data_IF_156162896491
#
_entry.id   IF_156162896491
#
_cell.length_a   1.000
_cell.length_b   1.000
_cell.length_c   1.000
_cell.angle_alpha   90.00
_cell.angle_beta   90.00
_cell.angle_gamma   90.00
#
_symmetry.space_group_name_H-M   'P 1'
#
loop_
_entity.id
_entity.type
_entity.pdbx_description
1 polymer ?
#
# COMPACT_ATOMS: atom_id res chain seq x y z
N UNK A 1 49.27 -18.85 8.45
CA UNK A 1 47.98 -19.05 8.14
C UNK A 1 47.18 -18.14 8.64
N UNK A 2 46.48 -17.70 7.72
CA UNK A 2 45.32 -16.78 8.55
C UNK A 2 44.09 -17.01 8.19
N UNK A 3 43.46 -17.27 9.42
CA UNK A 3 41.92 -17.63 9.60
C UNK A 3 41.41 -16.39 9.17
N UNK A 4 40.78 -16.92 7.91
CA UNK A 4 38.94 -15.99 7.80
C UNK A 4 38.14 -15.93 8.53
N UNK A 5 37.60 -14.88 8.79
CA UNK A 5 36.39 -14.69 9.57
C UNK A 5 35.10 -15.50 9.43
N UNK A 6 34.30 -15.59 10.06
CA UNK A 6 33.50 -16.10 10.02
C UNK A 6 32.10 -15.70 8.93
N UNK A 7 31.48 -15.58 7.71
CA UNK A 7 30.65 -14.84 7.00
C UNK A 7 30.05 -15.13 7.38
N UNK A 8 28.94 -13.64 7.43
CA UNK A 8 27.99 -13.22 8.15
C UNK A 8 27.06 -13.67 7.30
N UNK A 9 26.48 -14.87 7.94
CA UNK A 9 25.35 -15.72 6.90
C UNK A 9 24.13 -15.43 7.91
N UNK A 10 23.81 -14.06 8.03
CA UNK A 10 22.35 -13.53 8.32
C UNK A 10 21.58 -12.32 7.59
N UNK A 11 20.51 -12.43 7.18
CA UNK A 11 19.94 -11.52 6.55
C UNK A 11 19.00 -12.25 4.79
N UNK A 12 18.25 -12.50 4.72
CA UNK A 12 17.72 -13.17 3.59
C UNK A 12 16.66 -14.54 3.70
N UNK A 13 16.20 -15.08 4.86
CA UNK A 13 14.95 -15.37 5.13
C UNK A 13 13.66 -14.82 4.67
N UNK A 14 13.67 -14.01 3.30
CA UNK A 14 12.88 -13.68 2.93
C UNK A 14 11.33 -14.96 3.06
N UNK A 15 10.44 -14.59 3.56
CA UNK A 15 9.11 -15.60 3.45
C UNK A 15 8.69 -15.45 2.51
N UNK A 16 8.92 -16.10 1.77
CA UNK A 16 9.02 -16.38 0.06
C UNK A 16 7.20 -17.28 0.35
N UNK A 17 6.25 -16.22 0.63
CA UNK A 17 4.83 -17.01 0.13
C UNK A 17 5.03 -17.78 -1.09
N UNK A 18 4.59 -19.05 -1.17
CA UNK A 18 4.64 -19.43 -2.59
C UNK A 18 3.52 -18.77 -3.16
N UNK A 19 3.08 -17.97 -3.90
CA UNK A 19 2.55 -17.51 -5.07
C UNK A 19 1.69 -18.59 -5.70
N UNK A 20 0.63 -18.67 -5.79
CA UNK A 20 -0.54 -19.91 -6.94
C UNK A 20 -0.38 -19.24 -7.95
N UNK A 21 -0.57 -20.29 -9.04
CA UNK A 21 -0.78 -20.26 -10.01
C UNK A 21 -2.14 -19.22 -10.31
N UNK A 22 -2.79 -18.99 -9.82
CA UNK A 22 -4.24 -17.98 -9.87
C UNK A 22 -3.10 -16.72 -9.65
N UNK A 23 -2.82 -16.40 -8.60
CA UNK A 23 -2.31 -15.21 -8.38
C UNK A 23 -0.97 -14.78 -9.63
N UNK A 24 -0.27 -15.97 -10.36
CA UNK A 24 0.69 -15.70 -11.11
C UNK A 24 0.03 -15.47 -12.28
N UNK A 25 -0.84 -15.66 -12.72
CA UNK A 25 -1.74 -15.92 -13.81
C UNK A 25 -2.33 -14.09 -13.61
N UNK A 26 -3.12 -13.69 -12.61
CA UNK A 26 -3.24 -12.31 -12.28
C UNK A 26 -2.52 -11.31 -12.63
N UNK A 27 -0.82 -11.76 -12.43
CA UNK A 27 -0.24 -10.45 -12.11
C UNK A 27 0.12 -10.29 -13.80
N UNK A 28 0.09 -12.08 -14.71
CA UNK A 28 0.51 -11.57 -15.96
C UNK A 28 -0.68 -10.56 -16.93
N UNK A 29 -1.42 -10.96 -16.66
CA UNK A 29 -2.92 -10.37 -17.27
C UNK A 29 -2.67 -8.28 -16.87
N UNK A 30 -2.65 -8.39 -15.53
CA UNK A 30 -2.16 -7.15 -15.14
C UNK A 30 -1.67 -6.67 -16.01
N UNK A 31 0.22 -7.33 -16.14
CA UNK A 31 1.27 -6.91 -16.75
C UNK A 31 1.41 -6.16 -18.31
N UNK A 32 0.49 -7.74 -18.88
CA UNK A 32 0.16 -7.48 -20.66
C UNK A 32 -1.30 -6.30 -20.47
N UNK A 33 -1.74 -5.80 -19.61
CA UNK A 33 -2.84 -4.51 -19.79
C UNK A 33 -2.52 -3.85 -19.38
N UNK A 34 -1.32 -3.12 -18.95
CA UNK A 34 -1.01 -2.11 -18.62
C UNK A 34 0.49 -1.53 -18.99
N UNK A 35 1.12 -2.60 -19.31
CA UNK A 35 2.85 -2.39 -19.88
C UNK A 35 3.02 -1.63 -20.91
N UNK A 36 1.51 -1.27 -21.87
CA UNK A 36 2.04 -0.08 -22.62
C UNK A 36 1.39 1.34 -22.59
N UNK A 37 1.43 1.65 -21.24
CA UNK A 37 1.02 2.56 -20.50
C UNK A 37 2.50 3.64 -20.18
N UNK A 38 2.57 4.56 -21.07
CA UNK A 38 3.57 5.90 -20.83
C UNK A 38 3.76 6.12 -19.37
N UNK A 39 4.88 6.60 -19.02
CA UNK A 39 5.37 7.22 -17.75
C UNK A 39 4.16 8.26 -17.33
N UNK A 40 3.59 8.91 -18.20
CA UNK A 40 2.52 10.08 -17.18
C UNK A 40 1.61 9.35 -16.87
N UNK A 41 1.23 8.37 -17.51
CA UNK A 41 -0.34 7.58 -17.07
C UNK A 41 -0.17 7.02 -15.53
N UNK A 42 1.19 6.73 -15.16
CA UNK A 42 1.13 6.22 -13.98
C UNK A 42 1.68 6.96 -12.72
N UNK A 43 2.53 8.39 -13.15
CA UNK A 43 2.27 9.16 -12.22
C UNK A 43 1.26 9.75 -12.07
N UNK A 44 0.21 9.92 -13.04
CA UNK A 44 -0.67 10.64 -12.84
C UNK A 44 -1.84 9.97 -11.75
N UNK A 45 -1.35 8.85 -11.24
CA UNK A 45 -2.19 7.71 -10.01
C UNK A 45 -1.51 7.81 -8.41
N UNK A 46 -2.20 7.92 -7.59
CA UNK A 46 -2.18 7.55 -6.28
C UNK A 46 -2.17 6.33 -5.23
N UNK A 47 -0.92 5.88 -5.20
CA UNK A 47 -0.63 4.64 -4.68
C UNK A 47 -0.56 4.73 -3.66
N UNK A 48 -1.93 3.64 -2.84
CA UNK A 48 -1.96 3.72 -1.34
C UNK A 48 -1.18 2.33 -0.58
N UNK A 49 -0.59 2.20 0.11
CA UNK A 49 -0.31 1.14 0.69
C UNK A 49 -0.21 1.05 2.95
N UNK A 50 -0.66 -0.01 2.86
CA UNK A 50 -0.63 -0.57 4.65
C UNK A 50 0.75 -0.76 5.20
N UNK A 51 1.17 -0.30 5.93
CA UNK A 51 2.30 -1.19 6.55
C UNK A 51 2.35 -0.95 8.30
N UNK A 52 3.20 -2.05 8.97
CA UNK A 52 3.42 -2.08 10.01
C UNK A 52 4.91 -1.90 9.71
N UNK A 53 5.62 -1.07 10.97
CA UNK A 53 7.14 -1.08 11.38
C UNK A 53 6.94 -1.36 12.78
N UNK A 54 7.55 -2.32 13.66
CA UNK A 54 8.14 -2.92 14.55
C UNK A 54 9.57 -1.97 15.30
N UNK A 55 9.34 -1.70 16.87
CA UNK A 55 10.69 -1.16 16.84
C UNK A 55 11.63 -1.98 18.46
N UNK A 56 12.53 -2.00 18.27
CA UNK A 56 12.93 -3.38 19.13
C UNK A 56 13.61 -2.36 20.36
N UNK A 57 14.04 -3.14 21.45
CA UNK A 57 14.58 -2.86 23.14
C UNK A 57 15.81 -1.12 22.90
N UNK A 58 16.12 -1.33 21.33
CA UNK A 58 17.49 -0.29 20.93
C UNK A 58 16.59 1.14 20.51
N UNK A 59 14.95 1.15 19.65
CA UNK A 59 14.71 1.75 19.13
C UNK A 59 14.56 1.84 17.93
N UNK A 60 15.62 0.60 16.88
CA UNK A 60 15.65 0.62 15.49
C UNK A 60 14.25 0.12 15.24
N UNK A 61 14.10 0.40 14.10
CA UNK A 61 12.53 0.41 13.48
C UNK A 61 13.04 -0.91 12.20
N UNK A 62 11.83 -1.73 11.86
CA UNK A 62 12.26 -2.88 11.07
C UNK A 62 10.50 -2.67 10.55
N UNK A 63 10.52 -3.87 9.36
CA UNK A 63 9.34 -3.68 8.56
C UNK A 63 8.75 -5.36 9.29
N UNK A 64 7.59 -5.45 9.50
CA UNK A 64 6.61 -5.78 9.92
C UNK A 64 6.05 -7.10 9.04
N UNK A 65 6.56 -8.27 9.04
CA UNK A 65 6.09 -9.82 7.48
C UNK A 65 5.30 -10.52 8.48
N UNK A 66 3.87 -10.03 9.01
CA UNK A 66 3.41 -10.97 9.94
C UNK A 66 2.37 -10.89 9.57
N UNK A 67 1.39 -11.51 10.60
CA UNK A 67 0.00 -11.42 10.58
C UNK A 67 -0.76 -10.32 11.18
N UNK A 68 -1.65 -9.56 10.82
CA UNK A 68 -2.74 -8.29 10.84
C UNK A 68 -2.99 -8.21 12.14
N UNK A 69 -2.74 -8.94 13.39
CA UNK A 69 -3.62 -8.86 14.27
C UNK A 69 -3.12 -7.75 15.26
N UNK A 70 -4.38 -7.49 16.29
CA UNK A 70 -4.23 -6.52 16.57
C UNK A 70 -3.28 -5.85 17.36
N UNK A 71 -2.47 -6.98 18.19
CA UNK A 71 -2.03 -7.38 19.44
C UNK A 71 -0.17 -7.43 19.36
N UNK A 72 -0.02 -6.30 18.59
CA UNK A 72 1.97 -6.50 17.83
C UNK A 72 2.45 -5.57 19.04
N UNK A 73 3.35 -6.10 19.58
CA UNK A 73 3.64 -5.58 20.69
C UNK A 73 4.89 -4.73 19.89
N UNK A 74 5.30 -3.56 20.48
CA UNK A 74 6.02 -2.58 19.96
C UNK A 74 6.17 -2.32 18.64
N UNK A 75 4.74 -2.03 18.00
CA UNK A 75 4.93 -1.75 16.74
C UNK A 75 3.77 -0.38 16.45
N UNK A 76 4.16 -0.15 15.35
CA UNK A 76 3.00 1.04 14.65
C UNK A 76 2.66 0.52 13.30
N UNK A 77 1.21 0.35 13.50
CA UNK A 77 0.17 0.39 11.97
C UNK A 77 0.19 1.78 11.21
N UNK A 78 0.82 1.89 9.97
CA UNK A 78 0.08 3.47 9.17
C UNK A 78 -0.49 2.86 7.75
N UNK A 79 -0.66 3.81 7.66
CA UNK A 79 -1.36 4.17 6.29
C UNK A 79 -0.84 5.36 5.28
N UNK A 80 -0.44 5.02 4.02
CA UNK A 80 0.15 6.10 3.51
C UNK A 80 -0.03 6.47 1.83
N UNK A 81 -0.25 7.08 1.49
CA UNK A 81 -0.05 7.48 -0.30
C UNK A 81 1.18 8.42 -0.73
N UNK A 82 1.65 7.71 -2.12
CA UNK A 82 2.60 8.57 -2.68
C UNK A 82 2.18 9.01 -3.98
N UNK A 83 1.70 9.84 -4.66
CA UNK A 83 1.71 10.61 -5.97
C UNK A 83 2.09 11.84 -6.26
N UNK A 84 2.23 11.76 -7.30
CA UNK A 84 2.41 13.66 -8.17
C UNK A 84 1.29 13.81 -9.07
N UNK A 85 -0.12 13.89 -9.05
CA UNK A 85 -0.93 13.68 -10.07
C UNK A 85 -0.96 14.55 -11.57
N UNK A 86 -0.09 15.90 -10.88
CA UNK A 86 -0.28 16.76 -12.12
C UNK A 86 0.89 17.84 -11.99
N UNK A 87 2.05 16.77 -11.72
CA UNK A 87 3.27 17.60 -12.08
C UNK A 87 4.20 18.66 -11.24
N UNK A 88 3.28 19.59 -10.56
CA UNK A 88 3.63 20.47 -9.93
C UNK A 88 3.31 20.37 -8.39
N UNK A 89 2.19 19.80 -8.24
CA UNK A 89 2.10 19.28 -6.30
C UNK A 89 1.88 17.95 -6.38
N UNK A 90 2.73 17.62 -5.20
CA UNK A 90 2.66 16.38 -4.75
C UNK A 90 2.45 15.95 -3.29
N UNK A 91 1.46 15.16 -3.24
CA UNK A 91 1.00 15.40 -1.31
C UNK A 91 1.23 13.61 -1.14
N UNK A 92 2.24 13.80 0.11
CA UNK A 92 2.79 12.26 0.55
C UNK A 92 1.92 12.41 1.87
N UNK A 93 0.98 11.59 2.06
CA UNK A 93 0.55 11.52 2.91
C UNK A 93 0.41 9.92 4.09
N UNK A 94 0.73 9.97 5.33
CA UNK A 94 1.29 9.48 6.40
C UNK A 94 -0.02 9.08 7.42
N UNK A 95 -0.52 8.51 8.19
CA UNK A 95 -1.21 8.60 8.81
C UNK A 95 -0.79 7.15 10.09
N UNK A 96 -1.07 7.42 11.25
CA UNK A 96 -0.86 6.54 11.95
C UNK A 96 -2.35 5.77 12.05
N UNK A 97 -2.84 4.25 12.19
CA UNK A 97 -3.66 3.67 11.96
C UNK A 97 -4.38 3.12 13.36
N UNK A 98 -5.04 3.18 14.22
CA UNK A 98 -5.56 2.11 14.93
C UNK A 98 -5.28 0.84 15.42
N UNK A 99 -4.79 0.23 15.79
CA UNK A 99 -4.89 -1.40 15.78
C UNK A 99 -4.76 -1.95 14.33
N UNK A 100 -5.41 -1.32 13.73
CA UNK A 100 -5.38 -2.45 12.51
C UNK A 100 -6.49 -1.45 11.73
N UNK A 101 -6.30 -1.34 10.37
CA UNK A 101 -7.19 -0.49 9.41
C UNK A 101 -8.95 -0.85 8.67
N UNK A 102 -9.32 -0.54 9.61
CA UNK A 102 -10.79 -0.86 9.16
C UNK A 102 -11.29 0.44 7.92
N UNK A 103 -12.89 0.03 7.90
CA UNK A 103 -13.25 0.54 6.54
C UNK A 103 -13.80 2.22 7.24
N UNK A 104 -13.69 2.23 8.15
CA UNK A 104 -13.70 3.57 8.59
C UNK A 104 -12.32 4.54 8.45
N UNK A 105 -11.67 4.23 9.11
CA UNK A 105 -9.83 4.69 8.67
C UNK A 105 -9.65 4.99 7.42
N UNK A 106 -10.14 3.85 6.59
CA UNK A 106 -9.87 3.78 5.31
C UNK A 106 -10.34 4.96 4.68
N UNK A 107 -11.62 5.05 4.72
CA UNK A 107 -12.93 6.34 4.01
C UNK A 107 -12.31 7.43 4.20
N UNK A 108 -11.76 7.41 6.21
CA UNK A 108 -11.68 8.95 6.45
C UNK A 108 -9.74 9.53 5.53
N UNK A 109 -9.31 8.31 5.43
CA UNK A 109 -8.13 8.56 4.65
C UNK A 109 -8.11 8.87 3.46
N UNK A 110 -9.04 8.32 2.75
CA UNK A 110 -9.55 9.03 1.02
C UNK A 110 -10.34 10.28 1.03
N UNK A 111 -10.98 10.31 2.06
CA UNK A 111 -11.17 11.84 2.13
C UNK A 111 -10.32 12.75 2.14
N UNK A 112 -9.22 12.36 3.49
CA UNK A 112 -8.00 13.66 3.35
C UNK A 112 -7.10 13.48 1.77
N UNK A 113 -7.01 12.44 1.72
CA UNK A 113 -6.31 12.30 0.39
C UNK A 113 -7.17 13.18 -1.04
N UNK A 114 -8.72 13.30 -1.06
CA UNK A 114 -9.39 14.42 -1.44
C UNK A 114 -9.11 15.42 -1.70
N UNK A 115 -9.21 15.78 -0.37
CA UNK A 115 -8.76 17.15 -0.01
C UNK A 115 -7.80 17.63 -0.24
N UNK A 116 -6.76 16.76 -0.42
CA UNK A 116 -5.27 17.20 -0.63
C UNK A 116 -5.13 17.30 -1.95
N UNK A 117 -5.77 16.95 -3.26
CA UNK A 117 -5.95 17.00 -4.03
C UNK A 117 -6.99 17.71 -5.17
N UNK A 118 -7.32 18.68 -4.92
CA UNK A 118 -8.91 20.02 -5.10
C UNK A 118 -8.70 20.03 -6.43
N UNK A 119 -7.56 20.15 -6.97
CA UNK A 119 -7.45 20.39 -8.79
C UNK A 119 -7.02 19.33 -9.48
N UNK A 120 -7.36 17.87 -9.23
CA UNK A 120 -6.97 16.60 -9.40
C UNK A 120 -8.35 16.12 -9.60
N UNK A 121 -9.58 16.10 -10.60
CA UNK A 121 -10.79 15.69 -11.10
C UNK A 121 -10.74 14.83 -12.31
N UNK A 122 -10.93 13.61 -12.62
CA UNK A 122 -10.91 12.52 -10.95
C UNK A 122 -9.17 11.98 -10.75
N UNK A 123 -9.55 12.08 -9.54
CA UNK A 123 -7.92 11.04 -9.32
C UNK A 123 -8.27 9.31 -9.23
N UNK A 124 -6.97 9.21 -9.92
CA UNK A 124 -7.01 7.76 -9.80
C UNK A 124 -6.07 6.86 -8.45
N UNK A 125 -6.44 5.78 -8.01
CA UNK A 125 -6.14 5.37 -7.19
C UNK A 125 -5.69 3.74 -7.39
N UNK A 126 -4.61 3.33 -6.99
CA UNK A 126 -3.87 2.26 -7.10
C UNK A 126 -3.71 1.91 -5.73
N UNK A 127 -3.98 0.41 -5.06
CA UNK A 127 -4.10 -0.11 -4.18
C UNK A 127 -3.87 -1.36 -3.81
N UNK A 128 -3.93 -2.50 -2.88
CA UNK A 128 -3.76 -3.90 -2.85
C UNK A 128 -5.25 -4.34 -2.78
N UNK A 129 -5.59 -5.94 -2.81
CA UNK A 129 -6.49 -6.74 -2.61
C UNK A 129 -6.84 -6.29 -1.13
N UNK A 130 -6.39 -5.59 -0.02
CA UNK A 130 -6.52 -5.81 1.39
C UNK A 130 -8.24 -5.74 2.01
N UNK A 131 -9.03 -6.91 2.25
CA UNK A 131 -10.79 -6.69 2.42
C UNK A 131 -11.01 -5.64 2.58
N UNK A 132 -10.73 -4.77 3.11
CA UNK A 132 -10.76 -3.62 3.62
C UNK A 132 -11.22 -3.05 2.72
N UNK A 133 -10.56 -2.41 1.45
CA UNK A 133 -11.02 -1.62 0.62
C UNK A 133 -11.85 -2.37 -0.38
N UNK A 134 -12.66 -3.41 -0.02
CA UNK A 134 -13.77 -3.92 -1.11
C UNK A 134 -14.96 -4.00 0.29
N UNK A 135 -15.16 -3.73 1.03
CA UNK A 135 -16.23 -3.59 1.83
C UNK A 135 -16.93 -2.73 1.96
N UNK A 136 -18.64 -3.01 1.92
CA UNK A 136 -19.56 -2.41 1.74
C UNK A 136 -19.79 -0.84 1.79
N UNK A 137 -19.07 -0.58 3.06
CA UNK A 137 -18.82 1.00 3.23
C UNK A 137 -17.78 1.33 2.33
N UNK A 138 -16.75 0.93 1.92
CA UNK A 138 -15.88 1.74 1.24
C UNK A 138 -16.54 1.67 -0.54
N UNK A 139 -17.01 0.53 -0.81
CA UNK A 139 -17.95 0.89 -2.21
C UNK A 139 -18.95 1.53 -2.37
N UNK A 140 -20.29 1.98 -1.67
CA UNK A 140 -20.87 2.95 -0.95
C UNK A 140 -20.01 4.91 -0.88
N UNK A 141 -19.32 4.59 -0.55
CA UNK A 141 -18.63 5.41 -0.86
C UNK A 141 -17.85 6.47 -1.84
N UNK A 142 -17.50 4.93 -2.49
CA UNK A 142 -16.90 5.39 -3.61
C UNK A 142 -17.78 5.58 -4.55
N UNK A 143 -19.62 5.03 -4.73
CA UNK A 143 -20.28 5.29 -5.19
C UNK A 143 -21.41 6.97 -5.48
N UNK A 144 -21.21 7.29 -4.00
CA UNK A 144 -21.34 8.68 -3.87
C UNK A 144 -19.93 9.76 -3.81
N UNK A 145 -19.07 9.44 -4.04
CA UNK A 145 -17.43 10.08 -4.70
C UNK A 145 -16.68 9.43 -6.24
N UNK A 146 -17.55 9.94 -6.92
CA UNK A 146 -17.43 9.75 -8.79
C UNK A 146 -16.18 10.30 -8.94
N UNK A 147 -15.46 10.83 -7.88
CA UNK A 147 -13.91 11.91 -7.90
C UNK A 147 -13.11 10.92 -8.14
N UNK A 148 -13.02 9.88 -7.79
CA UNK A 148 -12.52 8.75 -7.13
C UNK A 148 -12.37 7.11 -7.89
N UNK A 149 -11.80 6.75 -9.04
CA UNK A 149 -11.39 5.54 -9.34
C UNK A 149 -10.42 4.68 -9.27
N UNK A 150 -11.16 3.60 -8.78
CA UNK A 150 -9.81 2.15 -8.42
C UNK A 150 -9.41 1.47 -9.95
N UNK A 151 -8.27 1.72 -10.15
CA UNK A 151 -7.69 0.81 -11.09
C UNK A 151 -7.77 -0.35 -9.98
N UNK A 152 -8.79 -1.50 -10.91
CA UNK A 152 -9.09 -2.56 -10.45
C UNK A 152 -7.80 -3.75 -10.87
N UNK A 153 -6.99 -3.75 -9.46
CA UNK A 153 -5.81 -4.38 -9.96
C UNK A 153 -6.37 -5.74 -9.64
N UNK A 154 -6.75 -6.73 -10.46
CA UNK A 154 -6.92 -8.49 -10.20
C UNK A 154 -5.61 -8.91 -9.73
N UNK A 155 -5.27 -8.99 -8.65
CA UNK A 155 -4.12 -9.57 -7.81
C UNK A 155 -4.29 -11.18 -7.47
#
# INVERSE_FOLDING_TARGET
MKKSPPHCQSFLRVAQWPISASQREERVIFALKFRENAIPFWLSKVYINEHRYKFDSKGEISSYFGTERTNIANSVPVVACISKPNDDVSFNIIRKVNMRIDSQQYVAFLEEVMASYPRVDPISIVHNKYPVHHSLKVKKWLGDNIKIYFERVRC
#
